data_IF_128756373123
#
_entry.id   IF_128756373123
#
_cell.length_a   1.000
_cell.length_b   1.000
_cell.length_c   1.000
_cell.angle_alpha   90.00
_cell.angle_beta   90.00
_cell.angle_gamma   90.00
#
_symmetry.space_group_name_H-M   'P 1'
#
loop_
_entity.id
_entity.type
_entity.pdbx_description
1 polymer ?
#
# COMPACT_ATOMS: atom_id res chain seq x y z
N UNK A 1 30.64 2.87 -1.81
CA UNK A 1 31.96 2.35 -3.02
C UNK A 1 33.30 3.22 -2.93
N UNK A 2 33.74 4.27 -2.59
CA UNK A 2 34.91 4.58 -1.97
C UNK A 2 35.22 4.07 -0.63
N UNK A 3 33.99 4.33 0.15
CA UNK A 3 34.30 3.59 1.26
C UNK A 3 34.59 2.08 1.31
N UNK A 4 34.75 1.73 0.53
CA UNK A 4 35.63 0.02 0.18
C UNK A 4 36.27 0.00 0.03
N UNK A 5 37.62 -0.58 0.77
CA UNK A 5 39.06 -0.27 0.77
C UNK A 5 39.59 -0.95 -0.53
N UNK A 6 39.11 -1.80 -0.94
CA UNK A 6 39.36 -2.70 -2.29
C UNK A 6 38.85 -1.69 -3.49
N UNK A 7 37.72 -0.59 -3.35
CA UNK A 7 37.75 0.28 -4.67
C UNK A 7 38.71 1.23 -5.27
N UNK A 8 39.64 1.13 -5.85
CA UNK A 8 40.65 1.54 -6.68
C UNK A 8 40.38 2.86 -7.57
N UNK A 9 40.92 3.56 -8.45
CA UNK A 9 40.84 4.61 -9.15
C UNK A 9 39.53 4.10 -9.96
N UNK A 10 37.80 4.83 -9.97
CA UNK A 10 36.64 4.29 -10.22
C UNK A 10 36.65 5.47 -11.83
N UNK A 11 35.97 5.31 -12.55
CA UNK A 11 35.90 6.26 -13.78
C UNK A 11 34.86 6.86 -13.51
N UNK A 12 34.65 7.94 -14.01
CA UNK A 12 33.66 9.45 -13.77
C UNK A 12 32.32 8.88 -13.95
N UNK A 13 32.25 7.76 -15.13
CA UNK A 13 30.60 7.26 -15.51
C UNK A 13 30.28 6.50 -13.95
N UNK A 14 31.25 5.84 -13.30
CA UNK A 14 30.35 4.82 -12.70
C UNK A 14 29.57 5.21 -11.64
N UNK A 15 29.73 6.36 -10.44
CA UNK A 15 28.76 6.70 -10.02
C UNK A 15 27.54 7.11 -10.39
N UNK A 16 27.38 7.65 -11.67
CA UNK A 16 26.48 8.16 -12.34
C UNK A 16 25.60 6.77 -12.76
N UNK A 17 25.86 5.38 -13.51
CA UNK A 17 25.35 4.68 -13.45
C UNK A 17 24.81 3.73 -12.48
N UNK A 18 25.36 3.48 -11.57
CA UNK A 18 25.43 2.80 -9.75
C UNK A 18 23.77 3.70 -9.23
N UNK A 19 24.04 5.55 -9.77
CA UNK A 19 22.67 6.09 -9.24
C UNK A 19 21.83 5.58 -9.69
N UNK A 20 21.74 5.37 -11.34
CA UNK A 20 20.58 5.28 -12.24
C UNK A 20 20.59 3.55 -11.87
N UNK A 21 21.11 2.48 -11.56
CA UNK A 21 20.80 1.52 -11.00
C UNK A 21 20.48 1.11 -9.93
N UNK A 22 20.37 2.11 -8.98
CA UNK A 22 19.93 1.90 -7.54
C UNK A 22 18.65 2.35 -7.31
N UNK A 23 18.15 3.28 -8.40
CA UNK A 23 16.50 3.99 -9.00
C UNK A 23 15.98 2.99 -9.16
N UNK A 24 16.35 2.43 -10.46
CA UNK A 24 15.69 1.09 -11.15
C UNK A 24 15.05 0.35 -10.42
N UNK A 25 16.39 -0.36 -9.30
CA UNK A 25 15.97 -1.09 -8.32
C UNK A 25 14.82 -1.25 -7.64
N UNK A 26 15.37 -0.06 -6.87
CA UNK A 26 13.93 0.51 -6.01
C UNK A 26 12.59 0.65 -6.52
N UNK A 27 12.40 1.23 -7.78
CA UNK A 27 11.43 1.16 -8.62
C UNK A 27 10.78 -0.27 -8.68
N UNK A 28 11.75 -1.15 -8.70
CA UNK A 28 11.09 -2.69 -9.13
C UNK A 28 10.97 -3.44 -8.05
N UNK A 29 11.37 -3.42 -6.73
CA UNK A 29 11.05 -4.02 -5.69
C UNK A 29 9.87 -3.35 -4.79
N UNK A 30 9.63 -1.96 -5.22
CA UNK A 30 8.29 -1.29 -4.58
C UNK A 30 7.67 -1.73 -5.60
N UNK A 31 7.51 -1.55 -6.69
CA UNK A 31 6.46 -2.08 -7.47
C UNK A 31 5.57 -3.66 -7.25
N UNK A 32 6.77 -4.19 -7.29
CA UNK A 32 6.68 -6.01 -7.29
C UNK A 32 5.92 -6.42 -5.47
N UNK A 33 6.35 -5.40 -4.95
CA UNK A 33 5.70 -5.62 -3.09
C UNK A 33 4.07 -4.60 -3.04
N UNK A 34 3.78 -3.70 -3.93
CA UNK A 34 2.88 -3.17 -4.48
C UNK A 34 1.73 -3.97 -4.81
N UNK A 35 2.23 -4.90 -5.91
CA UNK A 35 1.49 -5.71 -6.50
C UNK A 35 0.97 -6.64 -5.30
N UNK A 36 2.09 -7.20 -4.95
CA UNK A 36 1.82 -8.62 -3.62
C UNK A 36 0.69 -7.54 -2.32
N UNK A 37 0.91 -6.26 -2.41
CA UNK A 37 -0.55 -5.65 -1.10
C UNK A 37 -1.58 -5.43 -2.27
N UNK A 38 -1.68 -5.27 -3.34
CA UNK A 38 -2.74 -5.44 -3.96
C UNK A 38 -3.80 -6.52 -3.93
N UNK A 39 -2.92 -7.64 -4.41
CA UNK A 39 -3.37 -9.28 -4.49
C UNK A 39 -3.81 -9.59 -2.48
N UNK A 40 -3.21 -9.15 -1.87
CA UNK A 40 -3.87 -8.90 -0.37
C UNK A 40 -4.73 -8.12 -0.04
N UNK A 41 -5.88 -7.16 -1.13
CA UNK A 41 -6.37 -6.25 -0.25
C UNK A 41 -5.87 -5.09 0.01
N UNK A 42 -5.35 -4.67 -0.06
CA UNK A 42 -4.22 -4.12 1.19
C UNK A 42 -3.80 -2.09 -0.20
N UNK A 43 -4.31 -1.56 0.52
CA UNK A 43 -3.66 -0.29 -0.18
C UNK A 43 -2.36 0.14 0.67
N UNK A 44 -1.43 -0.27 1.19
CA UNK A 44 -0.34 -0.07 2.16
C UNK A 44 1.01 -1.37 2.32
N UNK A 45 1.85 -1.31 1.67
CA UNK A 45 2.69 -2.37 1.46
C UNK A 45 3.44 -2.20 2.83
N UNK A 46 3.17 -3.28 3.62
CA UNK A 46 4.18 -3.86 4.84
C UNK A 46 5.45 -4.52 4.13
N UNK A 47 6.28 -4.41 5.59
CA UNK A 47 7.63 -5.00 5.82
C UNK A 47 7.37 -6.38 5.07
N UNK A 48 6.33 -7.61 5.89
CA UNK A 48 6.19 -8.83 5.38
C UNK A 48 6.18 -8.88 3.84
N UNK A 49 5.36 -7.76 3.10
CA UNK A 49 5.39 -8.14 1.77
C UNK A 49 6.49 -7.84 0.89
N UNK A 50 7.43 -6.64 1.22
CA UNK A 50 8.62 -7.15 1.23
C UNK A 50 9.46 -8.61 0.97
N UNK A 51 9.34 -8.66 2.34
CA UNK A 51 10.20 -10.27 2.72
C UNK A 51 9.27 -11.46 1.42
N UNK A 52 7.82 -11.32 1.43
CA UNK A 52 7.75 -12.26 0.58
C UNK A 52 8.05 -12.18 -0.90
N UNK A 53 8.29 -10.58 -1.40
CA UNK A 53 8.96 -10.72 -2.94
C UNK A 53 10.65 -11.25 -2.59
N UNK A 54 11.24 -10.46 -1.71
CA UNK A 54 12.87 -10.87 -1.80
C UNK A 54 12.93 -12.83 -1.83
N UNK A 55 12.36 -13.50 -1.13
CA UNK A 55 12.08 -14.76 -0.58
C UNK A 55 11.10 -15.69 -2.20
N UNK A 56 10.25 -14.68 -2.57
CA UNK A 56 9.94 -15.47 -4.10
C UNK A 56 10.94 -15.49 -5.31
N UNK A 57 11.77 -15.05 -5.52
CA UNK A 57 12.69 -14.55 -6.19
C UNK A 57 13.97 -14.63 -6.13
N UNK A 58 14.62 -15.42 -6.75
CA UNK A 58 16.40 -15.76 -6.68
C UNK A 58 17.19 -14.49 -7.15
N UNK A 59 16.67 -13.96 -7.78
CA UNK A 59 17.34 -12.18 -8.21
C UNK A 59 17.63 -11.63 -6.88
N UNK A 60 17.24 -11.79 -5.74
CA UNK A 60 16.82 -10.92 -4.57
C UNK A 60 17.84 -11.87 -3.71
N UNK A 61 18.51 -12.73 -3.67
CA UNK A 61 19.19 -13.60 -2.78
C UNK A 61 19.84 -12.76 -1.64
N UNK A 62 20.70 -12.01 -2.07
CA UNK A 62 21.39 -10.66 -1.43
C UNK A 62 20.93 -9.92 -0.37
N UNK A 63 19.22 -9.92 -0.69
CA UNK A 63 18.67 -9.04 0.56
C UNK A 63 17.77 -10.27 1.43
N UNK A 64 18.43 -11.47 1.25
CA UNK A 64 17.72 -12.23 2.35
C UNK A 64 18.18 -12.33 3.89
N UNK A 65 19.46 -12.34 4.16
CA UNK A 65 19.46 -11.98 5.55
C UNK A 65 18.96 -10.48 6.19
N UNK A 66 18.94 -9.73 5.52
CA UNK A 66 18.50 -8.50 5.50
C UNK A 66 16.76 -8.91 5.64
N UNK A 67 15.75 -9.19 4.99
CA UNK A 67 14.72 -9.47 5.12
C UNK A 67 14.14 -10.27 6.46
N UNK A 68 15.67 -10.95 6.56
CA UNK A 68 15.17 -12.17 7.32
C UNK A 68 14.73 -11.80 9.27
N UNK A 69 15.43 -10.66 9.04
CA UNK A 69 14.68 -9.92 10.69
C UNK A 69 13.39 -9.58 10.93
N UNK A 70 12.77 -9.71 9.57
CA UNK A 70 11.24 -9.32 9.64
C UNK A 70 10.39 -10.28 9.50
N UNK A 71 9.09 -10.14 11.04
CA UNK A 71 8.69 -11.01 11.77
C UNK A 71 7.63 -11.28 10.27
N UNK A 72 6.73 -12.34 10.25
CA UNK A 72 5.76 -12.74 9.23
C UNK A 72 4.47 -12.38 9.49
N UNK A 73 3.66 -11.90 8.73
CA UNK A 73 2.51 -11.40 9.25
C UNK A 73 1.88 -12.72 9.95
N UNK A 74 1.54 -12.47 11.11
CA UNK A 74 0.34 -13.30 11.91
C UNK A 74 -1.20 -13.46 10.48
N UNK A 75 -1.18 -14.64 10.65
CA UNK A 75 -2.76 -15.26 9.63
C UNK A 75 -3.67 -14.98 10.89
N UNK A 76 -4.27 -13.84 10.96
CA UNK A 76 -5.31 -13.74 11.91
C UNK A 76 -6.06 -12.23 12.28
N UNK A 77 -5.07 -11.34 11.89
CA UNK A 77 -5.94 -10.17 11.75
C UNK A 77 -6.84 -9.54 10.67
N UNK A 78 -7.76 -10.62 10.42
CA UNK A 78 -9.16 -10.16 9.71
C UNK A 78 -10.17 -9.22 10.62
N UNK A 79 -9.41 -8.02 11.45
CA UNK A 79 -10.41 -7.32 11.91
C UNK A 79 -11.47 -6.44 11.16
N UNK A 80 -12.74 -6.58 10.82
CA UNK A 80 -13.54 -6.46 10.33
C UNK A 80 -13.53 -4.84 10.35
N UNK A 81 -13.19 -4.83 9.47
CA UNK A 81 -13.65 -3.05 8.95
C UNK A 81 -14.92 -3.05 8.50
N UNK A 82 -16.35 -3.04 9.17
CA UNK A 82 -17.36 -2.98 8.80
C UNK A 82 -17.68 -2.13 7.71
N UNK A 83 -18.56 -3.00 6.64
CA UNK A 83 -19.61 -2.48 5.75
C UNK A 83 -20.58 -1.77 6.46
N UNK A 84 -20.45 -0.08 6.41
CA UNK A 84 -21.22 0.89 6.51
C UNK A 84 -21.88 1.47 5.39
N UNK A 85 -22.51 0.15 4.18
CA UNK A 85 -23.58 1.53 3.65
C UNK A 85 -24.45 1.99 4.50
N UNK A 86 -24.32 3.01 3.52
CA UNK A 86 -25.56 4.32 4.08
C UNK A 86 -25.94 4.88 2.66
N UNK A 87 -26.90 4.13 2.21
CA UNK A 87 -27.38 4.46 1.63
C UNK A 87 -28.56 5.52 1.40
N UNK A 88 -28.86 6.37 0.19
CA UNK A 88 -29.30 7.32 -0.32
C UNK A 88 -29.90 8.78 0.46
N UNK A 89 -29.73 10.08 -0.23
CA UNK A 89 -30.52 11.06 -0.53
C UNK A 89 -30.58 12.44 -1.38
N UNK A 90 -30.10 12.16 -2.56
CA UNK A 90 -31.43 12.90 -3.03
C UNK A 90 -31.18 14.21 -2.87
N UNK A 91 -30.97 15.35 -4.32
CA UNK A 91 -30.91 16.41 -4.28
C UNK A 91 -32.63 17.38 -3.93
N UNK A 92 -33.02 17.68 -3.00
CA UNK A 92 -34.18 18.51 -2.69
C UNK A 92 -34.21 19.60 -1.63
N UNK A 93 -34.58 20.75 -2.26
CA UNK A 93 -34.67 22.23 -2.08
C UNK A 93 -35.26 22.15 -1.03
N UNK A 94 -34.72 23.92 -0.41
CA UNK A 94 -36.01 23.61 0.94
C UNK A 94 -37.05 24.10 1.05
N UNK A 95 -37.72 23.55 2.25
CA UNK A 95 -39.24 23.55 2.74
C UNK A 95 -40.06 25.11 2.81
N UNK A 96 -40.78 25.59 2.27
CA UNK A 96 -41.86 26.40 2.44
C UNK A 96 -43.05 25.68 3.11
N UNK A 97 -43.10 26.39 4.21
CA UNK A 97 -44.21 26.44 5.67
C UNK A 97 -45.36 25.69 5.38
N UNK A 98 -45.85 25.13 6.94
CA UNK A 98 -46.71 24.76 7.13
C UNK A 98 -48.13 24.19 6.55
N UNK A 99 -49.11 23.63 7.09
CA UNK A 99 -49.46 22.64 8.02
C UNK A 99 -50.38 21.68 8.02
N UNK A 100 -50.17 20.53 8.76
CA UNK A 100 -50.94 19.19 8.51
C UNK A 100 -52.58 19.70 9.50
N UNK A 101 -53.79 18.89 9.01
CA UNK A 101 -54.52 18.22 9.53
C UNK A 101 -55.38 18.99 10.60
N UNK A 102 -56.84 17.96 9.93
CA UNK A 102 -57.07 17.00 10.80
C UNK A 102 -59.34 16.99 10.22
N UNK A 103 -59.67 16.22 9.38
CA UNK A 103 -60.64 15.66 9.34
C UNK A 103 -60.99 14.97 10.79
N UNK A 104 -62.25 15.72 11.67
CA UNK A 104 -63.09 14.97 12.37
C UNK A 104 -64.75 15.46 11.99
N UNK A 105 -65.23 14.40 12.29
CA UNK A 105 -66.82 13.95 11.65
C UNK A 105 -67.68 14.66 13.08
N UNK A 106 -68.89 14.94 12.77
CA UNK A 106 -70.32 15.41 13.64
C UNK A 106 -70.36 17.06 13.39
N UNK A 107 -71.51 17.44 13.38
CA UNK A 107 -73.37 16.49 13.17
C UNK A 107 -73.83 17.26 12.43
#
# INVERSE_FOLDING_TARGET
>A
MQADEEVGKVAQQTPIAVGKALELFMIQLVTKSADVAKEKGSKRVTAPMLKHVVEADEQWDFLRDIVGRVENEKEGSRSKAKQESSSEEEIEEPKKITRGGRRKKAQ
#
